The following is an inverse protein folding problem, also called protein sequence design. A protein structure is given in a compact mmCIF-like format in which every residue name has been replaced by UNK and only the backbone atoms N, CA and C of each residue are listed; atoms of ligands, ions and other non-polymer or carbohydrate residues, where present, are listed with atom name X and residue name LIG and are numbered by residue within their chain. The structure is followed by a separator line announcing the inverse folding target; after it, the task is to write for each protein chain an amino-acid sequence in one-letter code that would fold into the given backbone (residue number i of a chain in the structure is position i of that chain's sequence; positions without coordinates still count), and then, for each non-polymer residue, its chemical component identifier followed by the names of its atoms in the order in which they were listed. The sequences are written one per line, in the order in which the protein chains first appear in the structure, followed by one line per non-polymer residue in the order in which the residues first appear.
data_IF_305223604482
#
_entry.id   IF_305223604482
#
_cell.length_a   1.000
_cell.length_b   1.000
_cell.length_c   1.000
_cell.angle_alpha   90.00
_cell.angle_beta   90.00
_cell.angle_gamma   90.00
#
_symmetry.space_group_name_H-M   'P 1'
#
loop_
_entity.id
_entity.type
_entity.pdbx_description
1 polymer ?
#
# COMPACT_ATOMS: atom_id res chain seq x y z
N UNK A 1 16.97 -7.03 10.10
CA UNK A 1 16.54 -7.25 8.98
C UNK A 1 16.87 -7.12 7.81
N UNK A 2 17.46 -6.44 7.27
CA UNK A 2 17.90 -6.01 5.70
C UNK A 2 17.57 -7.13 4.63
N UNK A 3 18.31 -8.44 5.30
CA UNK A 3 18.11 -9.89 4.49
C UNK A 3 16.70 -10.43 3.92
N UNK A 4 15.47 -9.85 4.57
CA UNK A 4 14.09 -9.95 3.98
C UNK A 4 13.23 -8.87 3.50
N UNK A 5 13.86 -7.70 3.25
CA UNK A 5 12.67 -6.71 3.14
C UNK A 5 13.88 -5.93 1.21
N UNK A 6 13.30 -6.43 0.34
CA UNK A 6 14.05 -6.04 -1.00
C UNK A 6 13.59 -4.09 -0.95
N UNK A 7 12.34 -3.53 -0.83
CA UNK A 7 12.16 -2.52 -0.71
C UNK A 7 11.09 -1.58 0.37
N UNK A 8 11.16 -0.57 0.51
CA UNK A 8 10.23 -0.22 1.95
C UNK A 8 9.94 1.13 1.05
N UNK A 9 8.28 1.23 1.31
CA UNK A 9 7.12 2.34 0.76
C UNK A 9 7.50 3.23 1.80
N UNK A 10 7.57 4.56 1.68
CA UNK A 10 7.00 5.45 2.35
C UNK A 10 6.35 6.94 2.03
N UNK A 11 5.16 7.41 2.44
CA UNK A 11 4.37 8.22 2.21
C UNK A 11 5.39 9.72 1.52
N UNK A 12 4.80 10.05 -0.01
CA UNK A 12 5.64 11.03 -0.36
C UNK A 12 5.80 12.13 0.27
N UNK A 13 4.89 12.81 1.33
CA UNK A 13 4.81 13.68 2.35
C UNK A 13 5.60 13.34 3.76
N UNK A 14 6.39 12.26 4.04
CA UNK A 14 7.03 12.14 5.16
C UNK A 14 8.09 12.89 5.64
N UNK A 15 8.64 12.93 6.51
CA UNK A 15 9.72 13.96 7.08
C UNK A 15 11.07 13.23 5.51
N UNK A 16 11.06 14.27 5.61
CA UNK A 16 12.44 14.51 4.23
C UNK A 16 13.87 13.87 5.13
N UNK A 17 13.96 14.37 6.12
CA UNK A 17 15.55 13.63 7.11
C UNK A 17 15.14 12.78 7.36
N UNK A 18 14.26 11.91 8.32
CA UNK A 18 14.06 10.66 8.56
C UNK A 18 14.33 9.96 7.41
N UNK A 19 13.77 10.34 6.08
CA UNK A 19 13.86 9.63 4.77
C UNK A 19 15.44 9.08 4.76
N UNK A 20 15.85 10.58 4.53
CA UNK A 20 17.34 10.31 4.35
C UNK A 20 18.17 9.39 5.18
N UNK A 21 17.83 9.83 6.96
CA UNK A 21 18.72 8.78 7.77
C UNK A 21 18.46 7.69 7.48
N UNK A 22 17.09 6.54 6.58
CA UNK A 22 17.10 5.55 6.64
C UNK A 22 18.01 5.02 4.94
N UNK A 23 17.77 5.96 4.38
CA UNK A 23 18.90 5.94 3.10
C UNK A 23 20.36 5.63 3.33
N UNK A 24 20.95 6.76 4.29
CA UNK A 24 22.39 6.98 4.65
C UNK A 24 22.65 5.45 5.57
N UNK A 25 21.43 4.86 6.13
CA UNK A 25 21.66 3.61 6.77
C UNK A 25 21.58 2.20 5.74
N UNK A 26 21.37 2.72 4.50
CA UNK A 26 21.51 1.68 3.26
C UNK A 26 19.77 0.41 3.14
N UNK A 27 19.29 1.44 3.66
CA UNK A 27 17.92 0.69 3.41
C UNK A 27 17.19 1.26 1.92
N UNK A 28 16.77 -0.08 1.13
CA UNK A 28 16.44 0.46 -0.10
C UNK A 28 14.92 1.26 -0.11
N UNK A 29 14.62 2.50 -0.70
CA UNK A 29 14.12 3.10 -0.33
C UNK A 29 12.72 3.67 -1.27
N UNK A 30 11.32 3.57 -1.47
CA UNK A 30 10.53 4.34 -2.93
C UNK A 30 9.82 5.12 -1.79
N UNK A 31 9.21 5.76 -2.58
CA UNK A 31 8.09 7.01 -2.06
C UNK A 31 6.40 6.27 -2.89
N UNK A 32 5.92 6.37 -1.79
CA UNK A 32 3.98 5.96 -2.21
C UNK A 32 3.53 7.42 -2.42
N UNK A 33 3.12 7.64 -3.83
CA UNK A 33 2.49 8.47 -3.85
C UNK A 33 0.87 8.67 -3.31
N UNK A 34 0.22 10.06 -2.77
CA UNK A 34 -1.28 10.11 -2.37
C UNK A 34 -2.43 9.34 -3.42
N UNK A 35 -2.69 8.40 -2.71
CA UNK A 35 -4.31 8.10 -3.81
C UNK A 35 -4.98 9.34 -4.62
N UNK A 36 -5.01 10.27 -4.02
CA UNK A 36 -5.90 11.86 -4.75
C UNK A 36 -4.66 12.74 -4.38
N UNK A 37 -4.68 13.47 -5.60
CA UNK A 37 -4.18 14.93 -5.83
C UNK A 37 -4.80 16.37 -5.57
N UNK A 38 -6.50 16.02 -5.72
CA UNK A 38 -6.94 17.17 -5.67
C UNK A 38 -5.96 18.69 -5.88
N UNK A 39 -5.63 18.92 -6.78
CA UNK A 39 -5.06 19.97 -8.13
C UNK A 39 -3.17 20.12 -6.80
N UNK A 40 -3.24 19.40 -6.39
CA UNK A 40 -1.31 19.35 -5.73
C UNK A 40 -0.65 18.89 -6.87
N UNK A 41 -1.12 18.86 -8.35
CA UNK A 41 0.41 18.17 -9.00
C UNK A 41 1.27 18.40 -8.61
N UNK A 42 1.53 20.29 -8.63
CA UNK A 42 3.11 20.40 -8.77
C UNK A 42 3.66 20.36 -7.55
N UNK A 43 3.14 20.77 -6.29
CA UNK A 43 3.25 20.22 -4.57
C UNK A 43 4.02 18.53 -5.02
N UNK A 44 3.41 17.74 -5.57
CA UNK A 44 4.11 16.12 -5.91
C UNK A 44 4.89 16.45 -6.71
N UNK A 45 5.08 16.63 -7.86
CA UNK A 45 6.21 16.67 -8.44
C UNK A 45 7.46 17.19 -8.01
N UNK A 46 7.34 18.38 -7.10
CA UNK A 46 8.60 18.93 -6.03
C UNK A 46 9.18 18.06 -5.33
N UNK A 47 7.54 17.21 -4.72
CA UNK A 47 8.32 15.89 -3.62
C UNK A 47 8.70 14.92 -4.33
N UNK A 48 8.64 14.59 -5.21
CA UNK A 48 9.18 13.26 -6.06
C UNK A 48 10.83 13.46 -6.59
N UNK A 49 10.99 14.86 -7.02
CA UNK A 49 12.30 15.29 -7.45
C UNK A 49 13.37 15.36 -6.18
N UNK A 50 12.94 16.35 -5.25
CA UNK A 50 13.17 16.32 -4.12
C UNK A 50 13.65 14.83 -3.75
N UNK A 51 12.89 13.46 -3.60
CA UNK A 51 13.01 12.40 -3.18
C UNK A 51 14.46 12.09 -4.18
N UNK A 52 14.00 11.68 -5.49
CA UNK A 52 15.03 11.73 -6.23
C UNK A 52 16.27 12.36 -5.89
N UNK A 53 16.21 13.57 -5.58
CA UNK A 53 17.94 14.13 -5.50
C UNK A 53 18.70 13.53 -4.41
N UNK A 54 17.69 12.84 -3.86
CA UNK A 54 18.37 12.47 -2.38
C UNK A 54 18.66 10.82 -2.64
N UNK A 55 18.27 9.91 -4.26
CA UNK A 55 18.56 8.57 -4.60
C UNK A 55 17.56 7.78 -4.32
N UNK A 56 16.85 8.04 -4.15
CA UNK A 56 15.55 7.64 -4.24
C UNK A 56 14.88 6.99 -6.02
N UNK A 57 15.29 5.77 -5.98
CA UNK A 57 15.01 5.47 -7.94
C UNK A 57 13.26 5.46 -8.26
N UNK A 58 12.74 4.93 -6.76
CA UNK A 58 11.44 4.23 -7.79
C UNK A 58 10.45 4.27 -6.85
N UNK A 59 8.80 5.18 -7.67
CA UNK A 59 7.86 5.56 -6.81
C UNK A 59 6.14 4.48 -6.94
N UNK A 60 5.84 3.91 -5.62
CA UNK A 60 4.84 3.45 -6.02
C UNK A 60 3.37 4.34 -6.27
N UNK A 61 3.05 4.03 -7.00
CA UNK A 61 2.00 4.49 -7.91
C UNK A 61 0.39 4.20 -7.38
N UNK A 62 -0.45 4.91 -6.74
CA UNK A 62 -1.63 4.71 -5.90
C UNK A 62 -2.84 5.26 -6.67
N UNK A 63 -2.39 6.12 -8.06
CA UNK A 63 -3.13 6.95 -8.77
C UNK A 63 -2.77 7.20 -10.23
N UNK A 64 -3.72 6.91 -11.22
CA UNK A 64 -3.30 7.02 -12.54
C UNK A 64 -3.03 8.30 -13.24
N UNK A 65 -3.01 9.63 -12.50
CA UNK A 65 -2.78 11.04 -12.45
C UNK A 65 -1.24 11.02 -11.90
N UNK A 66 -0.48 10.25 -11.31
CA UNK A 66 0.77 10.50 -10.93
C UNK A 66 1.39 9.54 -12.02
N UNK A 67 1.27 8.84 -12.61
CA UNK A 67 2.13 8.08 -13.60
C UNK A 67 2.57 9.11 -14.65
N UNK A 68 2.03 10.29 -15.35
CA UNK A 68 3.49 11.45 -15.98
C UNK A 68 4.05 12.09 -14.96
N UNK A 69 3.92 11.85 -13.44
CA UNK A 69 4.53 12.66 -12.49
C UNK A 69 5.67 12.02 -12.42
N UNK A 70 5.24 10.92 -11.90
CA UNK A 70 6.46 9.98 -11.76
C UNK A 70 7.64 9.72 -12.67
N UNK A 71 6.87 9.48 -14.34
CA UNK A 71 7.92 9.37 -14.86
C UNK A 71 8.71 10.70 -15.90
N UNK A 72 8.01 11.53 -15.57
CA UNK A 72 8.84 13.12 -15.81
C UNK A 72 9.34 13.17 -14.82
N UNK A 73 9.97 12.80 -13.66
CA UNK A 73 10.79 13.04 -12.33
C UNK A 73 11.98 11.82 -13.08
N UNK A 74 11.66 11.00 -14.14
CA UNK A 74 12.93 9.99 -13.78
C UNK A 74 12.70 9.04 -12.90
N UNK A 75 11.71 8.47 -12.44
CA UNK A 75 11.77 7.37 -11.30
C UNK A 75 11.07 6.30 -11.96
N UNK A 76 11.26 4.83 -11.56
CA UNK A 76 11.05 3.42 -12.21
C UNK A 76 9.40 3.87 -11.56
N UNK A 77 8.00 3.18 -12.53
CA UNK A 77 7.22 3.08 -11.70
C UNK A 77 6.73 1.92 -11.64
N UNK A 78 6.28 1.86 -9.80
CA UNK A 78 5.69 0.38 -9.45
C UNK A 78 3.75 0.80 -9.15
N UNK A 79 3.44 -0.31 -9.27
CA UNK A 79 1.94 -0.09 -10.08
C UNK A 79 1.39 -0.41 -8.41
N UNK A 80 0.43 0.09 -8.00
CA UNK A 80 0.21 0.40 -6.71
C UNK A 80 -0.99 -0.42 -6.42
N UNK A 81 -2.07 -0.53 -5.65
CA UNK A 81 -3.38 -1.24 -5.44
C UNK A 81 -4.19 -0.05 -5.92
N UNK A 82 -3.79 1.24 -5.66
CA UNK A 82 -4.92 1.74 -6.09
C UNK A 82 -4.67 2.19 -8.45
N UNK A 83 -3.47 1.60 -8.46
CA UNK A 83 -4.20 1.13 -10.30
C UNK A 83 -4.73 -0.35 -10.92
N UNK A 84 -5.39 -0.77 -9.53
CA UNK A 84 -6.50 -1.38 -9.94
C UNK A 84 -5.89 -2.98 -10.63
N UNK A 85 -5.02 -2.84 -11.06
CA UNK A 85 -4.54 -4.20 -12.05
C UNK A 85 -5.04 -5.55 -11.76
N UNK A 86 -6.03 -5.99 -12.53
CA UNK A 86 -6.93 -6.81 -12.49
C UNK A 86 -6.76 -7.92 -13.73
N UNK A 87 -6.23 -7.92 -14.46
CA UNK A 87 -6.01 -8.94 -16.10
C UNK A 87 -4.96 -8.53 -16.75
N UNK A 88 -4.30 -9.23 -17.33
CA UNK A 88 -2.87 -8.92 -18.14
C UNK A 88 -2.94 -7.55 -19.05
N UNK A 89 -4.00 -7.59 -19.63
CA UNK A 89 -4.20 -6.07 -20.47
C UNK A 89 -3.45 -4.49 -19.25
N UNK A 90 -4.32 -4.69 -18.41
CA UNK A 90 -4.00 -3.53 -17.25
C UNK A 90 -2.12 -3.84 -16.89
N UNK A 91 -2.10 -4.88 -17.06
CA UNK A 91 -0.73 -5.16 -16.54
C UNK A 91 0.35 -4.71 -17.67
N UNK A 92 -0.07 -4.86 -19.18
CA UNK A 92 0.88 -4.36 -20.54
C UNK A 92 0.47 -2.56 -20.32
N UNK A 93 -0.91 -2.00 -20.13
CA UNK A 93 -1.22 -0.63 -20.37
C UNK A 93 0.13 0.49 -19.78
N UNK A 94 0.75 0.08 -19.06
CA UNK A 94 1.86 1.51 -18.45
C UNK A 94 2.85 0.97 -18.25
N UNK A 95 4.18 1.57 -17.94
CA UNK A 95 5.39 1.16 -18.05
C UNK A 95 6.11 0.67 -16.93
N UNK A 96 5.44 -0.31 -16.35
CA UNK A 96 6.28 -0.42 -14.98
C UNK A 96 6.88 -1.45 -14.57
N UNK A 97 7.65 -1.16 -13.59
CA UNK A 97 8.92 -2.12 -13.54
C UNK A 97 8.42 -2.88 -12.68
N UNK A 98 7.44 -2.73 -11.53
CA UNK A 98 6.45 -4.05 -10.79
C UNK A 98 5.32 -3.44 -10.75
N UNK A 99 4.20 -4.41 -10.43
CA UNK A 99 2.87 -4.07 -9.89
C UNK A 99 2.59 -5.12 -8.87
N UNK A 100 1.78 -4.23 -8.15
CA UNK A 100 0.75 -4.88 -7.26
C UNK A 100 -0.70 -5.23 -6.93
N UNK A 101 -0.92 -6.73 -7.48
CA UNK A 101 -2.19 -6.77 -8.58
C UNK A 101 -3.20 -6.49 -7.72
N UNK A 102 -4.61 -6.35 -7.90
CA UNK A 102 -5.71 -5.58 -7.22
C UNK A 102 -6.05 -6.42 -6.62
N UNK A 103 -5.98 -6.11 -5.16
CA UNK A 103 -6.52 -6.83 -3.81
C UNK A 103 -8.24 -7.64 -4.06
N UNK A 104 -9.00 -7.51 -5.42
CA UNK A 104 -9.59 -7.81 -5.55
C UNK A 104 -9.63 -9.22 -6.40
N UNK A 105 -8.82 -9.28 -7.11
CA UNK A 105 -8.04 -11.13 -7.85
C UNK A 105 -8.82 -11.55 -6.69
N UNK A 106 -9.45 -12.72 -7.13
CA UNK A 106 -8.82 -14.25 -6.26
C UNK A 106 -7.92 -14.70 -6.99
N UNK A 107 -7.46 -16.40 -6.02
CA UNK A 107 -6.60 -16.87 -6.76
C UNK A 107 -6.23 -17.16 -8.17
N UNK A 108 -7.31 -17.84 -8.65
CA UNK A 108 -7.45 -18.36 -9.55
C UNK A 108 -7.10 -17.35 -10.83
N UNK A 109 -7.46 -15.77 -10.39
CA UNK A 109 -7.54 -15.05 -11.48
C UNK A 109 -5.95 -14.42 -11.74
N UNK A 110 -5.42 -14.24 -10.28
CA UNK A 110 -3.79 -14.23 -9.98
C UNK A 110 -3.15 -15.35 -11.27
N UNK A 111 -3.33 -16.27 -10.90
CA UNK A 111 -2.57 -17.37 -11.73
C UNK A 111 -2.94 -17.10 -12.82
N UNK A 112 -3.84 -16.92 -13.86
CA UNK A 112 -4.09 -16.43 -15.03
C UNK A 112 -3.30 -15.09 -15.19
N UNK A 113 -2.70 -14.21 -14.76
CA UNK A 113 -2.66 -13.00 -15.28
C UNK A 113 -0.85 -13.12 -15.52
N UNK A 114 -0.95 -12.91 -16.89
CA UNK A 114 -0.01 -12.71 -17.52
C UNK A 114 0.93 -11.59 -17.75
N UNK A 115 2.24 -10.91 -17.16
CA UNK A 115 2.89 -9.56 -16.70
C UNK A 115 4.02 -9.38 -16.90
N UNK A 116 4.14 -8.21 -17.84
CA UNK A 116 5.47 -8.26 -18.39
C UNK A 116 7.31 -8.30 -17.80
N UNK A 117 6.51 -8.07 -16.20
CA UNK A 117 7.07 -7.17 -15.22
C UNK A 117 6.92 -8.29 -13.77
N UNK A 118 7.68 -8.35 -12.65
CA UNK A 118 7.42 -8.82 -11.40
C UNK A 118 5.64 -8.37 -10.78
N UNK A 119 5.03 -9.55 -10.75
CA UNK A 119 3.80 -9.08 -9.64
C UNK A 119 3.90 -9.81 -8.39
N UNK A 120 3.68 -9.09 -7.65
CA UNK A 120 2.97 -9.33 -6.14
C UNK A 120 1.65 -8.93 -5.67
N UNK A 121 1.52 -9.19 -4.48
CA UNK A 121 -0.03 -9.70 -3.93
C UNK A 121 -0.03 -8.72 -2.69
N UNK A 122 -1.13 -8.23 -2.18
CA UNK A 122 -1.60 -7.16 -0.88
C UNK A 122 -2.14 -8.73 0.07
N UNK A 123 -0.83 -9.31 0.51
CA UNK A 123 -0.37 -9.88 1.82
C UNK A 123 -0.75 -9.63 3.14
N UNK A 124 -0.51 -8.24 3.76
CA UNK A 124 -1.13 -8.02 5.11
C UNK A 124 -1.33 -6.85 4.99
N UNK A 125 -2.31 -6.38 5.81
CA UNK A 125 -2.39 -4.96 6.41
C UNK A 125 -4.31 -4.90 6.15
N UNK A 126 -4.78 -3.52 6.60
CA UNK A 126 -5.93 -3.09 6.14
C UNK A 126 -6.52 -2.73 4.56
N UNK A 127 -7.03 -3.08 4.33
CA UNK A 127 -7.36 -3.14 2.81
C UNK A 127 -8.62 -1.29 3.22
N UNK A 128 -8.17 -0.29 2.26
CA UNK A 128 -8.63 0.63 2.06
C UNK A 128 -10.15 0.44 1.34
N UNK A 129 -11.52 1.01 2.24
CA UNK A 129 -12.34 0.95 1.56
C UNK A 129 -13.28 2.63 1.46
N UNK A 130 -12.31 3.12 1.60
CA UNK A 130 -13.01 4.65 1.06
C UNK A 130 -12.56 5.48 1.08
N UNK A 131 -12.26 7.02 0.21
CA UNK A 131 -11.31 8.04 0.37
C UNK A 131 -12.42 8.55 0.26
N UNK A 132 -12.07 10.09 1.25
CA UNK A 132 -13.35 10.54 1.33
C UNK A 132 -12.20 12.16 1.86
N UNK A 133 -12.67 13.29 0.83
CA UNK A 133 -12.50 14.50 1.45
C UNK A 133 -12.63 14.82 2.60
N UNK A 134 -13.91 14.89 3.27
CA UNK A 134 -14.03 15.41 4.82
C UNK A 134 -14.15 14.52 5.37
N UNK A 135 -13.44 14.85 6.44
CA UNK A 135 -13.19 13.98 7.56
C UNK A 135 -14.69 13.89 8.40
N UNK A 136 -15.28 12.54 8.75
CA UNK A 136 -16.82 12.40 9.36
C UNK A 136 -16.65 12.37 10.76
N UNK A 137 -15.25 12.24 11.40
CA UNK A 137 -15.13 12.61 12.52
C UNK A 137 -15.23 14.03 13.01
N UNK A 138 -14.32 14.78 12.53
CA UNK A 138 -14.39 16.31 12.70
C UNK A 138 -15.42 16.79 12.58
N UNK A 139 -16.28 16.55 11.91
CA UNK A 139 -17.55 17.39 11.60
C UNK A 139 -18.79 16.81 12.69
N UNK A 140 -18.47 15.77 13.54
CA UNK A 140 -19.03 15.50 14.76
C UNK A 140 -18.76 16.13 16.04
N UNK A 141 -17.54 15.42 16.18
CA UNK A 141 -16.57 15.98 17.22
C UNK A 141 -15.34 16.58 17.60
N UNK A 142 -14.84 16.95 16.32
CA UNK A 142 -13.62 17.61 15.87
C UNK A 142 -12.52 16.64 16.00
N UNK A 143 -11.16 17.61 16.18
CA UNK A 143 -10.23 16.68 15.95
C UNK A 143 -9.61 16.50 16.96
N UNK A 144 -9.64 17.18 18.37
CA UNK A 144 -8.91 17.10 19.90
C UNK A 144 -8.71 15.97 20.32
N UNK A 145 -9.67 14.88 20.15
CA UNK A 145 -10.20 13.42 20.65
C UNK A 145 -10.34 12.77 19.81
N UNK A 146 -9.89 12.36 18.84
CA UNK A 146 -10.35 11.57 17.88
C UNK A 146 -9.06 10.79 17.99
N UNK A 147 -10.01 9.21 18.02
CA UNK A 147 -9.78 7.86 18.61
C UNK A 147 -9.03 7.13 17.00
N UNK A 148 -9.53 8.01 15.87
CA UNK A 148 -9.20 7.55 14.48
C UNK A 148 -10.24 5.96 14.09
N UNK A 149 -11.45 6.40 14.72
CA UNK A 149 -12.20 4.92 14.60
C UNK A 149 -13.59 5.82 14.67
N UNK A 150 -14.24 4.72 13.24
CA UNK A 150 -15.61 4.92 13.25
C UNK A 150 -16.50 3.46 13.53
N UNK A 151 -17.49 3.18 13.90
CA UNK A 151 -18.57 2.22 14.24
C UNK A 151 -19.65 2.31 13.31
N UNK A 152 -19.81 0.82 12.92
CA UNK A 152 -21.00 0.97 12.23
C UNK A 152 -22.54 0.02 13.19
N UNK A 153 -23.74 0.46 12.17
CA UNK A 153 -24.77 -0.52 13.44
C UNK A 153 -24.70 -1.60 13.86
N UNK A 154 -23.10 -2.63 13.33
CA UNK A 154 -23.36 -3.41 14.17
C UNK A 154 -22.23 -3.71 14.84
N UNK A 155 -21.94 -2.72 15.64
CA UNK A 155 -20.72 -2.32 16.55
C UNK A 155 -19.31 -3.11 16.19
N UNK A 156 -18.92 -2.70 14.79
CA UNK A 156 -18.02 -3.12 14.18
C UNK A 156 -16.74 -1.55 14.40
N UNK A 157 -16.10 -1.53 14.59
CA UNK A 157 -14.99 -0.77 14.30
C UNK A 157 -13.67 -0.73 13.13
N UNK A 158 -14.33 0.38 12.54
CA UNK A 158 -13.29 0.84 11.32
C UNK A 158 -12.22 1.77 11.38
N UNK A 159 -11.03 1.37 10.72
CA UNK A 159 -9.98 2.34 11.23
C UNK A 159 -10.11 3.77 10.39
N UNK A 160 -9.85 5.08 10.41
CA UNK A 160 -9.62 6.22 9.66
C UNK A 160 -8.45 6.80 10.03
N UNK A 161 -7.71 6.97 8.66
CA UNK A 161 -6.33 7.28 8.65
C UNK A 161 -6.45 9.04 7.74
N UNK A 162 -5.79 10.03 8.86
CA UNK A 162 -5.74 11.68 7.76
C UNK A 162 -4.58 11.17 6.68
N UNK A 163 -5.11 11.28 5.74
CA UNK A 163 -3.91 11.36 4.10
C UNK A 163 -3.88 12.32 3.41
N UNK A 164 -2.94 13.42 3.44
CA UNK A 164 -2.66 14.56 3.00
C UNK A 164 -3.76 15.21 2.39
N UNK A 165 -4.64 15.65 2.42
CA UNK A 165 -5.96 16.75 1.80
C UNK A 165 -6.89 15.66 2.23
N UNK A 166 -6.71 14.33 2.29
CA UNK A 166 -8.38 13.32 2.23
C UNK A 166 -7.85 12.14 3.58
N UNK A 167 -8.85 11.46 4.08
CA UNK A 167 -9.07 10.48 4.67
C UNK A 167 -9.52 9.23 4.08
N UNK A 168 -8.92 8.27 4.68
CA UNK A 168 -8.71 7.16 4.34
C UNK A 168 -9.39 6.14 5.30
N UNK A 169 -10.50 5.30 5.21
CA UNK A 169 -10.85 4.63 5.75
C UNK A 169 -10.78 3.27 5.24
N UNK A 170 -10.56 2.16 6.45
CA UNK A 170 -9.71 1.08 6.28
C UNK A 170 -10.32 0.06 7.21
N UNK A 171 -10.41 -1.41 6.74
CA UNK A 171 -11.19 -2.86 6.59
C UNK A 171 -11.04 -2.62 8.49
N UNK A 172 -11.99 -3.28 9.51
CA UNK A 172 -11.85 -3.64 10.76
C UNK A 172 -11.01 -4.45 10.90
N UNK A 173 -10.58 -5.45 9.97
CA UNK A 173 -9.71 -6.80 10.00
C UNK A 173 -8.18 -6.30 9.11
N UNK A 174 -7.22 -6.66 9.47
CA UNK A 174 -6.11 -6.82 8.28
C UNK A 174 -6.14 -7.95 7.47
N UNK A 175 -6.08 -8.31 5.88
CA UNK A 175 -5.96 -9.14 5.51
C UNK A 175 -4.29 -10.29 5.90
N UNK A 176 -4.48 -10.89 5.71
CA UNK A 176 -3.09 -11.80 6.71
C UNK A 176 -3.38 -13.22 5.85
N UNK A 177 -2.43 -13.89 4.94
CA UNK A 177 -1.78 -14.74 4.40
C UNK A 177 -0.73 -15.54 4.66
N UNK A 178 0.04 -15.26 5.79
CA UNK A 178 1.45 -15.63 5.84
C UNK A 178 1.18 -17.50 6.17
N UNK A 179 0.08 -17.85 6.51
CA UNK A 179 -0.02 -19.63 6.60
C UNK A 179 -0.79 -19.97 5.69
N UNK A 180 -0.68 -19.70 4.23
CA UNK A 180 -0.89 -19.78 2.75
C UNK A 180 -0.08 -19.65 2.01
N UNK A 181 0.90 -20.60 1.79
CA UNK A 181 2.35 -21.02 0.93
C UNK A 181 1.62 -20.78 -0.29
N UNK A 182 0.98 -21.44 -0.50
CA UNK A 182 0.47 -22.07 -2.10
C UNK A 182 -0.20 -20.74 -2.58
N UNK A 183 -0.50 -19.58 -2.23
CA UNK A 183 -0.85 -18.35 -2.48
C UNK A 183 0.45 -17.40 -2.47
N UNK A 184 1.17 -17.75 -1.49
CA UNK A 184 2.76 -16.69 -1.28
C UNK A 184 3.58 -17.13 -2.77
N UNK A 185 3.37 -18.25 -3.21
CA UNK A 185 4.46 -18.73 -4.47
C UNK A 185 3.92 -18.33 -5.69
N UNK A 186 2.66 -17.76 -5.91
CA UNK A 186 2.21 -17.29 -6.98
C UNK A 186 1.99 -15.99 -7.40
N UNK A 187 3.12 -15.35 -6.63
CA UNK A 187 3.59 -14.36 -7.17
C UNK A 187 5.11 -13.87 -6.61
N UNK A 188 5.84 -12.98 -7.19
CA UNK A 188 7.26 -12.49 -7.55
C UNK A 188 7.53 -12.26 -5.77
N UNK A 189 6.58 -11.05 -5.22
CA UNK A 189 6.82 -10.90 -3.80
C UNK A 189 5.78 -10.13 -3.50
N UNK A 190 5.26 -10.05 -2.03
CA UNK A 190 4.53 -9.42 -0.92
C UNK A 190 4.49 -8.25 -1.03
N UNK A 191 3.16 -7.58 -1.24
CA UNK A 191 3.42 -6.24 -0.25
C UNK A 191 2.81 -6.28 0.99
N UNK A 192 3.22 -5.82 2.20
CA UNK A 192 3.11 -5.83 3.59
C UNK A 192 2.67 -3.86 3.57
N UNK A 193 1.35 -4.21 3.92
CA UNK A 193 0.96 -2.96 4.28
C UNK A 193 0.51 -2.61 6.31
N UNK A 194 1.73 -1.83 6.73
CA UNK A 194 1.35 -1.07 8.27
C UNK A 194 0.71 0.35 8.29
N UNK A 195 -0.02 0.13 9.06
CA UNK A 195 -1.12 1.59 9.36
C UNK A 195 -0.40 2.09 10.96
N UNK A 196 -0.84 1.49 11.94
CA UNK A 196 -1.10 2.11 13.38
C UNK A 196 -0.51 0.76 14.06
N UNK A 197 0.01 -0.18 13.27
CA UNK A 197 1.05 -1.49 13.96
C UNK A 197 2.07 -0.82 14.80
N UNK A 198 2.10 -0.95 16.02
CA UNK A 198 3.21 -0.70 17.01
C UNK A 198 4.89 -1.22 16.43
N UNK A 199 5.93 -1.17 16.49
CA UNK A 199 7.15 -1.69 16.01
C UNK A 199 6.93 -2.93 16.62
N UNK A 200 6.94 -3.69 17.25
CA UNK A 200 7.03 -4.97 17.72
C UNK A 200 5.92 -5.84 16.90
N UNK A 201 4.57 -5.26 16.74
CA UNK A 201 3.99 -5.80 15.41
C UNK A 201 4.46 -6.12 14.60
N UNK A 202 4.67 -5.04 14.06
CA UNK A 202 5.70 -5.16 12.45
C UNK A 202 6.58 -6.13 12.27
N UNK A 203 7.03 -6.18 13.40
CA UNK A 203 8.68 -7.42 13.51
C UNK A 203 8.07 -8.64 13.37
N UNK A 204 6.62 -9.28 14.54
CA UNK A 204 6.50 -10.08 14.45
C UNK A 204 5.65 -10.77 12.94
N UNK A 205 4.77 -9.82 12.47
CA UNK A 205 3.82 -9.90 11.30
C UNK A 205 4.78 -9.98 10.22
N UNK A 206 6.65 -9.25 10.38
CA UNK A 206 7.43 -9.96 9.00
C UNK A 206 8.19 -11.33 9.27
N UNK A 207 8.10 -11.62 10.84
CA UNK A 207 8.78 -13.13 11.21
C UNK A 207 7.64 -14.44 10.96
N UNK A 208 6.13 -14.18 10.91
CA UNK A 208 5.40 -14.79 10.87
C UNK A 208 5.13 -15.12 9.11
N UNK A 209 5.42 -14.59 8.26
CA UNK A 209 5.84 -14.28 6.95
C UNK A 209 6.24 -15.19 6.49
N UNK A 210 7.99 -14.78 6.89
CA UNK A 210 9.12 -15.45 6.90
C UNK A 210 9.01 -17.12 7.39
N UNK A 211 8.10 -17.73 8.12
CA UNK A 211 7.96 -18.53 9.00
C UNK A 211 6.59 -19.81 8.86
N UNK A 212 6.00 -18.75 7.52
CA UNK A 212 4.21 -19.83 7.03
C UNK A 212 3.36 -19.68 8.58
N UNK A 213 3.78 -18.78 9.70
CA UNK A 213 2.86 -18.81 10.58
C UNK A 213 1.44 -18.48 10.81
N UNK A 214 0.38 -18.93 11.36
CA UNK A 214 -0.99 -18.93 11.55
C UNK A 214 -1.13 -17.58 12.42
N UNK A 215 -1.97 -16.52 11.89
CA UNK A 215 -2.55 -15.53 12.63
C UNK A 215 -2.99 -15.80 14.00
N UNK A 216 -2.64 -15.18 15.01
CA UNK A 216 -3.20 -15.03 16.80
C UNK A 216 -4.16 -13.82 17.04
N UNK A 217 -4.63 -13.30 15.58
CA UNK A 217 -5.54 -12.09 15.82
C UNK A 217 -6.76 -12.42 15.20
N UNK A 218 -7.59 -11.85 14.86
CA UNK A 218 -8.65 -11.95 13.96
C UNK A 218 -8.41 -11.26 12.59
N UNK A 219 -8.55 -11.87 11.40
CA UNK A 219 -8.16 -11.34 10.32
C UNK A 219 -8.80 -11.79 9.13
N UNK A 220 -8.98 -11.20 7.66
CA UNK A 220 -9.62 -11.98 6.79
C UNK A 220 -8.84 -11.84 5.52
N UNK A 221 -9.40 -13.11 4.29
CA UNK A 221 -8.48 -13.38 3.53
C UNK A 221 -8.38 -12.40 2.46
N UNK A 222 -9.15 -10.88 2.22
CA UNK A 222 -9.49 -10.28 1.17
C UNK A 222 -10.61 -11.23 0.85
N UNK A 223 -10.39 -10.59 -0.36
CA UNK A 223 -11.20 -11.50 -1.97
C UNK A 223 -10.33 -12.79 -2.48
N UNK A 224 -9.35 -13.25 -2.20
CA UNK A 224 -8.14 -14.60 -2.91
C UNK A 224 -9.42 -15.42 -2.94
N UNK A 225 -9.97 -15.80 -1.72
CA UNK A 225 -10.87 -17.43 -1.62
C UNK A 225 -12.07 -17.09 -2.82
N UNK A 226 -13.07 -16.47 -3.14
CA UNK A 226 -14.35 -15.70 -3.34
C UNK A 226 -14.54 -14.74 -5.15
N UNK A 227 -13.19 -13.90 -5.08
CA UNK A 227 -13.27 -13.35 -6.04
C UNK A 227 -14.79 -12.20 -5.56
N UNK A 228 -14.58 -10.89 -6.36
CA UNK A 228 -15.66 -10.37 -6.93
C UNK A 228 -16.26 -11.22 -7.95
N UNK A 229 -17.88 -10.89 -7.27
CA UNK A 229 -18.88 -11.75 -8.57
C UNK A 229 -19.24 -10.43 -9.93
#
# INVERSE_FOLDING_TARGET
RKDCIDLIFVPLFSDFHAVQSYIDAGYPIAVKTPPSFFGCDEKIRERLQAFKNIGVKTALCENIGAVDLILSCGLALIGGTGMNCYNSDTAEALPFSEIILSAECAKQQIDEISAPVPTGIFAYGRLPLMLLRNCPIKSQSGCKNCDHTITDRKQIAFRIFCEDNAVRLYNSRPVYLADRPHILNACDFLFLQFTDETKAKVSAVIDSYRRHLPSKEPFTRGMLEKGVL
#
